data_IF_199125148657
#
_entry.id   IF_199125148657
#
_cell.length_a   1.000
_cell.length_b   1.000
_cell.length_c   1.000
_cell.angle_alpha   90.00
_cell.angle_beta   90.00
_cell.angle_gamma   90.00
#
_symmetry.space_group_name_H-M   'P 1'
#
loop_
_entity.id
_entity.type
_entity.pdbx_description
1 polymer ?
#
# COMPACT_ATOMS: atom_id res chain seq x y z
N UNK A 1 3.14 -13.13 3.78
CA UNK A 1 2.50 -12.15 2.64
C UNK A 1 3.23 -10.32 2.59
N UNK A 2 3.26 -10.18 1.06
CA UNK A 2 3.95 -8.87 0.88
C UNK A 2 3.19 -7.94 1.98
N UNK A 3 4.32 -7.23 1.99
CA UNK A 3 3.75 -5.74 2.44
C UNK A 3 3.34 -4.82 1.30
N UNK A 4 2.03 -3.69 1.57
CA UNK A 4 1.62 -3.38 -0.14
C UNK A 4 1.61 -2.00 0.52
N UNK A 5 2.12 -1.06 -0.32
CA UNK A 5 2.31 0.53 0.39
C UNK A 5 1.24 1.34 -0.47
N UNK A 6 0.70 1.83 0.03
CA UNK A 6 -0.56 2.60 -0.80
C UNK A 6 -0.56 4.42 -0.41
N UNK A 7 -1.15 5.45 -1.02
CA UNK A 7 -0.81 6.71 -0.41
C UNK A 7 -2.43 6.47 0.08
N UNK A 8 -2.34 7.52 1.71
CA UNK A 8 -3.49 8.02 2.12
C UNK A 8 -3.26 7.42 3.35
N UNK A 9 -4.53 7.11 4.03
CA UNK A 9 -4.57 7.00 5.61
C UNK A 9 -5.51 5.39 5.95
N UNK A 10 -5.12 4.93 6.94
CA UNK A 10 -5.72 3.91 7.51
C UNK A 10 -7.35 4.17 7.35
N UNK A 11 -8.20 2.76 6.66
CA UNK A 11 -9.81 2.93 6.46
C UNK A 11 -9.99 3.42 5.18
N UNK A 12 -8.89 3.92 4.05
CA UNK A 12 -8.60 4.42 2.63
C UNK A 12 -9.64 3.69 1.99
N UNK A 13 -10.27 3.53 0.69
CA UNK A 13 -10.60 2.79 -0.30
C UNK A 13 -9.47 2.24 -1.06
N UNK A 14 -7.82 2.62 -1.08
CA UNK A 14 -6.65 2.10 -1.51
C UNK A 14 -6.08 0.43 -0.17
N UNK A 15 -6.87 0.94 1.02
CA UNK A 15 -6.25 0.57 2.21
C UNK A 15 -7.32 -1.53 1.93
N UNK A 16 -8.69 -0.55 1.54
CA UNK A 16 -9.68 -1.73 1.53
C UNK A 16 -9.13 -2.87 -0.08
N UNK A 17 -9.08 -1.86 -0.86
CA UNK A 17 -8.82 -2.54 -2.38
C UNK A 17 -7.42 -3.92 -2.13
N UNK A 18 -6.60 -3.29 -1.53
CA UNK A 18 -5.56 -4.28 -0.54
C UNK A 18 -5.94 -5.40 0.06
N UNK A 19 -7.21 -5.08 1.18
CA UNK A 19 -7.56 -6.18 1.86
C UNK A 19 -8.55 -7.38 1.08
N UNK A 20 -9.28 -6.21 -0.24
CA UNK A 20 -10.08 -7.58 -0.70
C UNK A 20 -9.32 -8.55 -1.97
N UNK A 21 -7.92 -7.63 -1.93
CA UNK A 21 -7.24 -8.81 -3.31
C UNK A 21 -6.47 -9.71 -2.79
N UNK A 22 -5.56 -9.35 -1.66
CA UNK A 22 -4.59 -9.99 -0.65
C UNK A 22 -5.28 -10.85 0.26
N UNK A 23 -6.19 -10.56 0.79
CA UNK A 23 -7.12 -10.93 2.53
C UNK A 23 -6.74 -9.79 3.62
N UNK A 24 -7.50 -9.66 4.86
CA UNK A 24 -7.98 -8.80 5.44
C UNK A 24 -6.86 -8.67 6.57
N UNK A 25 -5.68 -9.55 6.27
CA UNK A 25 -4.70 -9.45 7.15
C UNK A 25 -3.08 -9.42 6.56
N UNK A 26 -3.42 -8.54 5.40
CA UNK A 26 -2.59 -8.20 4.81
C UNK A 26 -1.67 -6.80 5.21
N UNK A 27 0.03 -6.78 5.45
CA UNK A 27 0.58 -5.93 5.78
C UNK A 27 0.34 -4.47 5.07
N UNK A 28 0.15 -3.60 5.80
CA UNK A 28 -0.04 -2.04 4.48
C UNK A 28 0.84 -1.09 5.17
N UNK A 29 1.23 -0.42 4.92
CA UNK A 29 2.23 0.58 4.62
C UNK A 29 1.65 2.38 4.12
N UNK A 30 0.80 3.09 4.65
CA UNK A 30 0.13 4.10 4.32
C UNK A 30 1.26 5.31 3.83
N UNK A 31 1.42 5.74 3.06
CA UNK A 31 2.18 6.63 2.58
C UNK A 31 1.37 8.32 2.13
N UNK A 32 2.01 9.26 2.00
CA UNK A 32 1.37 10.78 2.13
C UNK A 32 0.94 11.19 0.42
N UNK A 33 1.92 10.67 0.20
CA UNK A 33 2.21 10.95 -1.31
C UNK A 33 2.42 9.61 -2.74
N UNK A 34 1.79 9.90 -3.67
CA UNK A 34 2.41 8.53 -4.68
C UNK A 34 3.75 8.09 -4.94
N UNK A 35 4.53 9.52 -4.73
CA UNK A 35 6.08 9.17 -4.70
C UNK A 35 6.58 8.79 -3.98
N UNK A 36 6.04 8.58 -2.44
CA UNK A 36 6.16 8.10 -1.01
C UNK A 36 5.87 6.18 -1.67
N UNK A 37 4.83 6.20 -1.96
CA UNK A 37 4.76 4.48 -1.97
C UNK A 37 6.04 4.18 -3.14
N UNK A 38 5.98 4.93 -4.47
CA UNK A 38 7.01 4.20 -5.23
C UNK A 38 8.37 4.77 -4.51
N UNK A 39 9.12 5.25 -3.82
CA UNK A 39 10.25 5.19 -2.72
C UNK A 39 9.70 4.32 -1.69
N UNK A 40 8.72 3.40 -1.03
CA UNK A 40 9.07 2.58 -0.27
C UNK A 40 9.24 1.14 -0.73
N UNK A 41 8.91 1.32 -2.16
CA UNK A 41 8.84 0.19 -2.59
C UNK A 41 10.66 -0.23 -3.39
N UNK A 42 10.88 0.94 -3.76
CA UNK A 42 12.36 0.74 -5.06
C UNK A 42 13.27 1.15 -3.03
N UNK A 43 13.21 1.11 -2.02
CA UNK A 43 13.97 1.23 -1.01
C UNK A 43 13.32 -0.37 -0.26
N UNK A 44 12.66 -1.06 -0.63
CA UNK A 44 12.70 -2.41 0.20
C UNK A 44 11.65 -2.48 1.30
N UNK A 45 11.19 -0.72 1.61
CA UNK A 45 10.34 -0.78 2.68
C UNK A 45 9.21 -1.43 2.64
N UNK A 46 8.73 -1.96 1.64
CA UNK A 46 6.99 -1.99 0.57
C UNK A 46 7.85 -3.63 -0.20
N UNK A 47 6.71 -4.44 -0.26
CA UNK A 47 7.26 -5.18 -1.31
C UNK A 47 6.62 -5.06 -2.45
N UNK A 48 5.10 -4.11 -2.64
CA UNK A 48 4.07 -3.70 -3.66
C UNK A 48 4.09 -2.18 -3.36
N UNK A 49 3.47 -1.69 -4.26
CA UNK A 49 2.45 -0.43 -4.48
C UNK A 49 0.80 -0.82 -4.71
N UNK A 50 -0.11 0.01 -4.15
CA UNK A 50 -0.65 0.21 -4.44
C UNK A 50 -1.27 1.69 -5.48
N UNK A 51 -1.53 1.76 -6.20
CA UNK A 51 -1.82 3.17 -7.53
C UNK A 51 -3.30 3.17 -7.61
N UNK A 52 -4.21 4.25 -7.66
CA UNK A 52 -5.81 4.53 -8.15
C UNK A 52 -5.20 4.93 -9.49
N UNK A 53 -5.78 4.09 -10.52
CA UNK A 53 -6.47 4.82 -11.90
C UNK A 53 -7.73 5.34 -12.23
#
# INVERSE_FOLDING_TARGET
MPTVAFQGIRGAYSESAIFQFFGPDTPTLSCRSLEKVFQAVESGQADLGLLPV
#
